data_IF_843183160102
#
_entry.id   IF_843183160102
#
_cell.length_a   1.000
_cell.length_b   1.000
_cell.length_c   1.000
_cell.angle_alpha   90.00
_cell.angle_beta   90.00
_cell.angle_gamma   90.00
#
_symmetry.space_group_name_H-M   'P 1'
#
loop_
_entity.id
_entity.type
_entity.pdbx_description
1 polymer ?
#
# COMPACT_ATOMS: atom_id res chain seq x y z
N UNK A 1 -1.99 -17.38 -5.97
CA UNK A 1 -2.56 -16.95 -5.69
C UNK A 1 -2.59 -16.12 -4.00
N UNK A 2 -2.22 -15.20 -3.73
CA UNK A 2 -2.46 -14.80 -2.83
C UNK A 2 -3.44 -15.08 -1.78
N UNK A 3 -4.37 -14.75 -2.67
CA UNK A 3 -6.26 -14.76 -1.75
C UNK A 3 -6.80 -15.95 -2.50
N UNK A 4 -7.15 -16.34 -2.08
CA UNK A 4 -7.66 -18.08 -1.86
C UNK A 4 -9.19 -17.70 -3.33
N UNK A 5 -8.96 -18.45 -4.14
CA UNK A 5 -9.53 -18.05 -5.49
C UNK A 5 -9.40 -16.57 -6.72
N UNK A 6 -8.88 -16.07 -5.86
CA UNK A 6 -8.46 -14.94 -7.16
C UNK A 6 -7.19 -14.93 -7.48
N UNK A 7 -7.60 -14.96 -8.84
CA UNK A 7 -6.31 -14.18 -9.71
C UNK A 7 -6.27 -12.79 -9.59
N UNK A 8 -5.11 -12.82 -9.30
CA UNK A 8 -3.93 -11.09 -8.88
C UNK A 8 -4.07 -10.85 -10.23
N UNK A 9 -4.36 -9.74 -11.20
CA UNK A 9 -4.40 -9.27 -12.59
C UNK A 9 -2.95 -8.49 -12.48
N UNK A 10 -2.24 -8.82 -13.69
CA UNK A 10 -0.99 -8.27 -13.85
C UNK A 10 -0.75 -6.83 -13.69
N UNK A 11 -1.73 -5.96 -14.29
CA UNK A 11 -1.74 -4.17 -14.49
C UNK A 11 -3.15 -4.38 -13.87
N UNK A 12 -3.36 -3.25 -12.94
CA UNK A 12 -5.03 -2.87 -12.26
C UNK A 12 -4.88 -1.44 -12.34
N UNK A 13 -5.61 -1.20 -13.33
CA UNK A 13 -5.52 0.36 -13.81
C UNK A 13 -6.59 1.47 -12.76
N UNK A 14 -5.43 2.59 -12.03
CA UNK A 14 -6.44 3.08 -11.49
C UNK A 14 -7.18 4.61 -12.43
N UNK A 15 -6.67 4.90 -13.04
CA UNK A 15 -6.99 6.29 -13.97
C UNK A 15 -5.95 6.73 -14.73
N UNK A 16 -5.95 7.64 -16.01
CA UNK A 16 -5.19 7.61 -16.78
C UNK A 16 -3.80 7.83 -16.45
N UNK A 17 -2.59 7.23 -16.20
CA UNK A 17 -1.30 7.73 -15.64
C UNK A 17 -1.02 7.09 -14.50
N UNK A 18 -1.90 6.16 -13.75
CA UNK A 18 -1.87 5.49 -12.72
C UNK A 18 -2.26 4.10 -12.69
N UNK A 19 -0.96 3.48 -12.45
CA UNK A 19 -1.68 1.97 -12.22
C UNK A 19 -0.90 1.14 -11.15
N UNK A 20 -1.33 0.11 -10.66
CA UNK A 20 -1.02 -0.94 -10.11
C UNK A 20 -0.31 -1.87 -10.97
N UNK A 21 0.93 -2.75 -10.95
CA UNK A 21 1.82 -3.69 -11.68
C UNK A 21 1.87 -4.59 -10.62
N UNK A 22 1.79 -5.81 -10.83
CA UNK A 22 1.69 -6.88 -9.97
C UNK A 22 3.04 -7.14 -10.28
N UNK A 23 4.03 -7.32 -8.49
CA UNK A 23 5.12 -7.56 -7.80
C UNK A 23 5.79 -8.60 -8.48
N UNK A 24 6.81 -8.73 -9.30
CA UNK A 24 7.45 -9.41 -10.35
C UNK A 24 8.95 -10.11 -9.71
N UNK A 25 9.48 -9.76 -8.54
CA UNK A 25 10.34 -9.83 -8.14
C UNK A 25 11.38 -8.89 -8.11
N UNK A 26 11.35 -8.38 -9.15
CA UNK A 26 12.08 -6.88 -9.44
C UNK A 26 11.95 -5.56 -8.40
N UNK A 27 12.76 -5.16 -7.71
CA UNK A 27 12.82 -4.71 -6.45
C UNK A 27 13.67 -3.38 -6.41
N UNK A 28 14.70 -3.41 -6.72
CA UNK A 28 16.31 -2.86 -6.74
C UNK A 28 15.94 -1.16 -6.30
N UNK A 29 15.12 -0.82 -7.46
CA UNK A 29 14.68 0.80 -7.28
C UNK A 29 14.03 0.91 -6.03
N UNK A 30 13.39 0.37 -5.27
CA UNK A 30 12.70 0.03 -3.90
C UNK A 30 13.22 0.31 -2.91
N UNK A 31 14.77 0.03 -2.86
CA UNK A 31 15.46 0.23 -1.75
C UNK A 31 15.63 1.67 -1.29
N UNK A 32 16.37 2.25 -2.05
CA UNK A 32 16.22 3.73 -1.70
C UNK A 32 14.98 4.29 -0.91
N UNK A 33 13.72 4.16 -1.06
CA UNK A 33 12.68 4.23 -0.38
C UNK A 33 12.51 3.92 1.39
N UNK A 34 13.09 2.72 1.32
CA UNK A 34 13.21 1.71 2.91
C UNK A 34 14.49 2.14 3.11
N UNK A 35 15.65 3.05 2.90
CA UNK A 35 16.38 3.92 3.65
C UNK A 35 16.55 5.30 3.79
N UNK A 36 15.69 5.94 3.36
CA UNK A 36 14.81 7.17 3.83
C UNK A 36 14.24 6.89 5.44
N UNK A 37 15.14 7.71 6.64
CA UNK A 37 14.50 7.93 7.56
C UNK A 37 12.77 7.37 8.27
N UNK A 38 12.55 8.63 7.19
CA UNK A 38 10.93 9.42 7.70
C UNK A 38 9.95 8.07 7.22
N UNK A 39 10.46 7.53 5.70
CA UNK A 39 9.81 6.29 5.26
C UNK A 39 9.53 5.09 6.10
N UNK A 40 10.79 4.81 6.93
CA UNK A 40 10.58 3.78 7.40
C UNK A 40 10.09 4.24 8.99
N UNK A 41 10.16 5.05 9.92
CA UNK A 41 9.15 5.82 10.81
C UNK A 41 7.81 6.09 10.60
N UNK A 42 7.59 6.51 9.52
CA UNK A 42 5.96 6.20 8.98
C UNK A 42 5.29 4.92 8.54
N UNK A 43 6.00 3.92 8.38
CA UNK A 43 6.29 2.18 8.32
C UNK A 43 6.32 1.39 9.12
N UNK A 44 7.57 1.60 9.88
CA UNK A 44 7.66 0.31 10.68
C UNK A 44 7.73 0.75 12.72
N UNK A 45 7.65 2.02 12.83
CA UNK A 45 8.11 2.60 14.25
C UNK A 45 9.29 3.04 14.22
N UNK A 46 10.45 2.73 13.09
CA UNK A 46 11.64 2.36 13.41
C UNK A 46 12.39 3.37 12.59
N UNK A 47 13.53 3.80 13.03
CA UNK A 47 14.36 4.87 11.97
C UNK A 47 15.46 4.41 11.30
N UNK A 48 15.58 2.56 11.33
CA UNK A 48 16.43 1.98 11.56
C UNK A 48 16.29 1.60 9.10
N UNK A 49 17.11 2.13 8.57
CA UNK A 49 17.05 1.95 7.14
C UNK A 49 16.94 0.48 6.72
N UNK A 50 16.30 -0.22 6.01
CA UNK A 50 16.47 -1.77 5.69
C UNK A 50 17.66 -1.61 4.81
N UNK A 51 18.01 -3.18 5.07
CA UNK A 51 19.03 -3.59 4.34
C UNK A 51 18.13 -4.49 3.09
N UNK A 52 19.15 -4.83 1.96
CA UNK A 52 18.50 -5.20 0.91
C UNK A 52 18.02 -6.85 1.04
N UNK A 53 18.55 -7.74 2.53
CA UNK A 53 17.68 -8.60 2.83
C UNK A 53 16.69 -8.59 3.03
N UNK A 54 16.51 -7.06 4.25
CA UNK A 54 15.63 -6.94 4.99
C UNK A 54 14.20 -6.73 4.34
N UNK A 55 14.49 -5.94 2.91
CA UNK A 55 13.16 -5.69 1.89
C UNK A 55 12.93 -6.50 1.16
N UNK A 56 13.67 -7.44 0.83
CA UNK A 56 13.53 -8.68 0.05
C UNK A 56 12.70 -9.88 1.05
N UNK A 57 12.58 -9.58 2.65
CA UNK A 57 12.10 -10.80 3.54
C UNK A 57 10.29 -9.58 2.65
N UNK A 58 10.30 -8.49 3.48
CA UNK A 58 9.02 -7.60 3.49
C UNK A 58 8.16 -8.09 2.60
N UNK A 59 8.64 -8.01 1.53
CA UNK A 59 8.27 -8.09 0.21
C UNK A 59 7.37 -9.48 -0.10
N UNK A 60 9.02 -10.65 0.15
CA UNK A 60 7.94 -12.09 0.41
C UNK A 60 7.09 -12.20 1.02
N UNK A 61 7.14 -11.58 2.43
CA UNK A 61 5.92 -11.83 3.21
C UNK A 61 4.42 -11.49 2.59
N UNK A 62 4.64 -9.99 2.30
CA UNK A 62 3.81 -9.66 1.67
C UNK A 62 2.52 -9.65 0.10
N UNK A 63 3.44 -10.82 -0.72
CA UNK A 63 3.23 -11.40 -2.04
C UNK A 63 2.59 -12.95 -1.34
N UNK A 64 2.75 -13.23 -0.33
CA UNK A 64 2.03 -14.33 0.17
C UNK A 64 0.71 -14.26 0.92
N UNK A 65 0.95 -12.87 1.51
CA UNK A 65 -0.30 -12.85 2.25
C UNK A 65 -1.35 -11.99 1.81
N UNK A 66 -0.94 -11.36 0.44
CA UNK A 66 -1.67 -10.74 -0.52
C UNK A 66 -1.64 -10.19 -1.60
N UNK A 67 -1.78 -9.42 -2.19
CA UNK A 67 -1.71 -9.18 -4.17
C UNK A 67 -0.85 -7.92 -3.81
N UNK A 68 0.53 -8.22 -3.87
CA UNK A 68 1.26 -6.71 -4.02
C UNK A 68 1.88 -6.12 -5.15
N UNK A 69 1.44 -4.87 -5.37
CA UNK A 69 1.73 -3.89 -6.53
C UNK A 69 2.88 -3.11 -6.03
N UNK A 70 3.62 -2.71 -7.11
CA UNK A 70 4.19 -1.50 -7.41
C UNK A 70 3.10 -0.13 -7.84
N UNK A 71 3.02 0.99 -7.28
CA UNK A 71 2.31 2.08 -7.52
C UNK A 71 2.93 2.46 -8.85
N UNK A 72 2.62 2.76 -9.90
CA UNK A 72 3.35 3.10 -11.45
C UNK A 72 2.08 4.92 -11.56
N UNK A 73 3.44 5.55 -11.98
CA UNK A 73 2.54 6.83 -12.26
C UNK A 73 3.70 7.04 -13.92
N UNK A 74 2.61 7.35 -15.06
CA UNK A 74 3.19 7.66 -16.21
C UNK A 74 4.08 9.08 -16.61
N UNK A 75 5.25 9.18 -17.01
CA UNK A 75 5.48 10.21 -17.05
C UNK A 75 6.97 9.84 -18.37
N UNK A 76 6.72 10.82 -19.46
CA UNK A 76 7.55 10.62 -20.58
C UNK A 76 7.60 9.82 -21.15
N UNK A 77 6.23 9.09 -21.24
CA UNK A 77 5.57 7.75 -21.97
C UNK A 77 6.22 6.39 -21.25
N UNK A 78 6.57 6.77 -20.24
CA UNK A 78 6.95 5.36 -19.42
C UNK A 78 6.35 6.00 -17.96
N UNK A 79 5.76 4.32 -17.97
CA UNK A 79 5.45 3.88 -16.18
C UNK A 79 6.76 3.63 -15.28
N UNK A 80 6.69 4.74 -14.11
CA UNK A 80 7.28 4.67 -13.46
C UNK A 80 7.08 4.83 -12.11
N UNK A 81 7.53 3.36 -11.16
CA UNK A 81 7.09 2.81 -9.45
C UNK A 81 7.65 4.19 -8.78
N UNK A 82 6.47 4.19 -7.94
CA UNK A 82 6.84 5.11 -6.82
C UNK A 82 6.57 5.29 -5.63
N UNK A 83 5.78 3.48 -5.72
CA UNK A 83 5.60 3.56 -4.41
C UNK A 83 5.35 1.58 -4.13
N UNK A 84 4.38 1.18 -3.32
CA UNK A 84 4.09 0.19 -3.09
C UNK A 84 2.69 0.40 -2.33
N UNK A 85 1.81 -1.16 -2.39
CA UNK A 85 0.79 -1.36 -2.01
C UNK A 85 0.25 -2.64 -1.72
N UNK A 86 -0.39 -3.20 -1.11
CA UNK A 86 -0.27 -4.99 -1.18
C UNK A 86 -2.35 -4.85 -0.42
N UNK A 87 -3.15 -5.48 -1.36
CA UNK A 87 -4.45 -6.07 -0.99
C UNK A 87 -4.82 -7.03 -0.17
N UNK A 88 -5.22 -7.51 0.72
CA UNK A 88 -5.88 -7.99 1.56
C UNK A 88 -7.16 -7.50 2.18
N UNK A 89 -7.56 -8.37 2.59
CA UNK A 89 -8.93 -7.83 3.35
C UNK A 89 -8.71 -7.45 4.73
N UNK A 90 -7.50 -7.88 5.27
CA UNK A 90 -7.22 -7.45 7.06
C UNK A 90 -6.23 -6.49 7.02
N UNK A 91 -5.80 -6.23 5.71
CA UNK A 91 -4.84 -4.94 5.81
C UNK A 91 -4.19 -4.93 4.16
N UNK A 92 -4.00 -3.08 4.41
CA UNK A 92 -3.76 -2.77 3.32
C UNK A 92 -2.56 -1.84 3.28
N UNK A 93 -1.32 -2.03 3.72
CA UNK A 93 0.04 -1.64 3.66
C UNK A 93 0.25 -0.42 2.54
N UNK A 94 0.59 0.49 2.54
CA UNK A 94 0.50 1.07 1.21
C UNK A 94 1.76 2.71 1.98
N UNK A 95 2.80 2.61 0.34
CA UNK A 95 3.53 3.41 1.07
C UNK A 95 4.01 4.12 -0.54
N UNK A 96 3.59 5.45 -0.36
CA UNK A 96 4.63 6.46 -1.60
C UNK A 96 5.73 6.77 -0.79
N UNK A 97 6.60 5.88 -1.71
CA UNK A 97 8.58 5.85 -1.52
C UNK A 97 8.87 6.98 -2.27
N UNK A 98 8.73 7.81 -3.45
CA UNK A 98 8.56 8.90 -3.93
C UNK A 98 8.76 9.82 -3.14
N UNK A 99 9.14 10.60 -2.62
CA UNK A 99 8.39 11.92 -1.98
C UNK A 99 8.10 13.33 -2.72
N UNK A 100 8.85 13.08 -4.51
CA UNK A 100 7.96 14.04 -5.30
C UNK A 100 6.40 13.65 -5.70
N UNK A 101 6.20 12.75 -4.86
CA UNK A 101 4.43 11.83 -5.58
C UNK A 101 3.58 12.16 -4.46
N UNK A 102 4.50 12.51 -3.40
CA UNK A 102 3.66 12.89 -1.72
C UNK A 102 2.46 13.96 -2.07
N UNK A 103 1.51 13.91 -1.38
CA UNK A 103 0.81 14.77 -1.00
C UNK A 103 -0.49 15.58 -2.22
N UNK A 104 -0.29 14.84 -3.69
CA UNK A 104 -0.68 14.90 -4.57
C UNK A 104 -2.54 13.54 -4.45
N UNK A 105 -2.66 13.55 -3.74
CA UNK A 105 -3.98 12.58 -3.71
C UNK A 105 -4.03 10.74 -4.13
N UNK A 106 -2.47 10.67 -4.62
CA UNK A 106 -2.56 9.53 -5.22
C UNK A 106 -2.68 8.34 -4.17
N UNK A 107 -2.21 8.21 -2.95
CA UNK A 107 -2.75 7.49 -2.56
C UNK A 107 -4.19 7.01 -2.26
N UNK A 108 -5.25 8.09 -2.19
CA UNK A 108 -6.31 8.38 -1.89
C UNK A 108 -7.11 7.91 -3.31
N UNK A 109 -6.60 7.93 -4.64
CA UNK A 109 -6.77 7.13 -5.51
C UNK A 109 -6.67 5.54 -5.36
N UNK A 110 -5.50 5.51 -5.08
CA UNK A 110 -4.92 3.71 -4.85
C UNK A 110 -5.96 2.79 -4.25
N UNK A 111 -6.14 3.55 -3.00
CA UNK A 111 -7.15 3.24 -1.93
C UNK A 111 -8.79 3.15 -2.48
N UNK A 112 -8.93 4.02 -2.81
CA UNK A 112 -10.24 3.88 -3.82
C UNK A 112 -10.34 2.80 -4.47
N UNK A 113 -9.14 2.42 -5.93
CA UNK A 113 -9.20 1.61 -6.79
C UNK A 113 -9.51 0.19 -6.42
N UNK A 114 -8.74 0.31 -4.97
CA UNK A 114 -8.87 -1.11 -4.18
C UNK A 114 -10.03 -1.72 -3.32
N UNK A 115 -10.90 -0.34 -3.03
CA UNK A 115 -12.20 -0.27 -2.36
C UNK A 115 -13.27 -0.88 -3.56
N UNK A 116 -12.91 -0.53 -4.85
CA UNK A 116 -13.52 -1.04 -5.62
C UNK A 116 -13.51 -2.83 -5.88
N UNK A 117 -11.91 -2.62 -5.85
CA UNK A 117 -11.57 -3.99 -6.35
C UNK A 117 -12.17 -5.33 -5.13
N UNK A 118 -12.13 -4.70 -3.88
CA UNK A 118 -12.92 -5.62 -2.55
C UNK A 118 -14.20 -5.77 -3.37
N UNK A 119 -15.43 -4.77 -3.63
CA UNK A 119 -16.56 -4.73 -3.79
C UNK A 119 -17.00 -5.88 -4.74
N UNK A 120 -15.81 -5.67 -6.11
CA UNK A 120 -16.39 -6.75 -7.28
C UNK A 120 -16.13 -8.00 -6.81
N UNK A 121 -15.02 -8.13 -5.46
CA UNK A 121 -14.96 -9.81 -5.06
C UNK A 121 -15.88 -9.95 -3.97
N UNK A 122 -16.91 -9.25 -3.92
CA UNK A 122 -17.89 -9.68 -3.02
C UNK A 122 -17.55 -9.30 -1.55
N UNK A 123 -16.45 -8.96 -1.17
CA UNK A 123 -16.35 -8.78 0.14
C UNK A 123 -16.81 -7.64 1.04
N UNK A 124 -17.22 -8.31 2.20
CA UNK A 124 -18.42 -7.25 3.10
C UNK A 124 -17.37 -5.91 3.98
N UNK A 125 -16.22 -6.28 3.74
CA UNK A 125 -15.14 -5.26 4.77
C UNK A 125 -13.88 -5.04 4.20
N UNK A 126 -13.24 -4.32 4.56
CA UNK A 126 -11.77 -3.87 4.31
C UNK A 126 -11.09 -3.26 5.82
N UNK A 127 -10.08 -3.99 6.02
CA UNK A 127 -9.43 -3.44 6.94
C UNK A 127 -8.29 -3.09 7.19
N UNK A 128 -7.19 -2.12 8.27
CA UNK A 128 -6.12 -1.87 8.15
C UNK A 128 -5.40 -2.24 9.36
N UNK A 129 -4.62 -2.83 9.56
CA UNK A 129 -4.40 -3.58 10.83
C UNK A 129 -3.71 -2.53 11.72
N UNK A 130 -2.91 -1.29 11.45
CA UNK A 130 -2.80 -0.44 12.40
C UNK A 130 -1.95 0.73 11.57
N UNK A 131 -2.56 2.14 11.59
CA UNK A 131 -1.75 2.99 11.34
C UNK A 131 -1.60 3.75 12.73
N UNK A 132 -0.27 3.97 12.76
CA UNK A 132 0.46 4.64 13.87
C UNK A 132 -0.16 6.04 14.03
N UNK A 133 -0.12 6.30 15.75
CA UNK A 133 -0.81 8.04 16.14
C UNK A 133 0.35 9.03 15.45
N UNK A 134 1.40 8.79 15.09
CA UNK A 134 2.35 9.94 14.55
C UNK A 134 1.94 9.76 12.83
N UNK A 135 1.52 8.65 12.54
CA UNK A 135 0.72 9.04 10.93
C UNK A 135 -0.46 9.43 10.40
N UNK A 136 -0.18 10.98 10.41
CA UNK A 136 -1.62 11.92 10.50
C UNK A 136 -1.94 11.55 8.78
N UNK A 137 -0.95 11.52 7.90
CA UNK A 137 -1.38 11.32 6.63
C UNK A 137 -2.04 10.30 6.09
N UNK A 138 -1.34 8.98 6.73
CA UNK A 138 -1.94 7.53 6.11
C UNK A 138 -3.36 7.74 6.79
N UNK A 139 -3.24 8.16 8.27
CA UNK A 139 -5.06 8.59 9.22
C UNK A 139 -6.09 9.73 7.96
N UNK A 140 -5.60 10.04 7.50
CA UNK A 140 -6.07 11.26 6.59
C UNK A 140 -7.09 10.40 5.15
N UNK A 141 -6.18 9.57 5.07
CA UNK A 141 -6.03 9.05 3.50
C UNK A 141 -7.23 8.54 4.18
N UNK A 142 -6.68 7.52 5.08
CA UNK A 142 -8.06 6.21 4.79
C UNK A 142 -9.23 6.85 5.23
N UNK A 143 -9.31 7.94 6.56
CA UNK A 143 -10.42 8.22 7.24
C UNK A 143 -11.23 8.63 5.60
N UNK A 144 -10.25 9.61 4.80
CA UNK A 144 -11.04 10.21 3.50
C UNK A 144 -11.81 9.40 3.09
N UNK A 145 -11.27 8.16 2.35
CA UNK A 145 -12.00 7.14 1.91
C UNK A 145 -12.97 6.16 2.76
N UNK A 146 -13.19 6.99 3.87
CA UNK A 146 -14.76 6.35 4.37
C UNK A 146 -14.04 5.31 5.68
N UNK A 147 -12.88 4.62 5.58
CA UNK A 147 -12.76 4.00 7.08
C UNK A 147 -12.60 4.81 8.24
N UNK A 148 -12.97 3.91 9.46
CA UNK A 148 -13.15 4.16 10.44
C UNK A 148 -11.99 3.22 11.60
N UNK A 149 -11.71 4.03 12.62
CA UNK A 149 -11.14 3.88 13.79
C UNK A 149 -12.12 2.45 14.79
N UNK A 150 -11.77 1.48 14.73
CA UNK A 150 -12.47 0.39 15.41
C UNK A 150 -12.08 -0.15 16.71
N UNK A 151 -10.23 -0.54 16.57
CA UNK A 151 -9.95 -0.82 17.96
C UNK A 151 -8.89 -0.04 18.15
N UNK A 152 -8.42 0.28 19.14
CA UNK A 152 -7.02 0.90 19.86
C UNK A 152 -5.68 -0.45 20.30
N UNK A 153 -4.58 -0.15 18.94
CA UNK A 153 -3.32 -1.24 19.49
C UNK A 153 -2.18 -0.35 20.01
N UNK A 154 -1.12 -1.07 20.22
CA UNK A 154 -0.33 -0.72 21.17
C UNK A 154 0.32 0.84 20.73
N UNK A 155 0.53 1.28 19.45
CA UNK A 155 1.08 2.03 18.92
C UNK A 155 0.04 3.01 18.44
N UNK A 156 -1.05 2.77 17.74
CA UNK A 156 -1.85 3.13 16.88
C UNK A 156 -3.99 2.64 16.93
N UNK A 157 -3.98 2.50 16.09
CA UNK A 157 -5.40 2.33 16.08
C UNK A 157 -5.33 0.64 14.78
N UNK A 158 -6.28 0.30 14.81
CA UNK A 158 -7.06 -0.46 13.43
C UNK A 158 -8.19 0.30 13.28
N UNK A 159 -8.00 0.07 11.83
CA UNK A 159 -9.57 0.92 11.03
C UNK A 159 -10.27 -0.22 9.96
N UNK A 160 -11.18 -0.40 9.77
CA UNK A 160 -12.05 -0.68 9.16
C UNK A 160 -13.25 0.39 8.15
N UNK A 161 -13.28 -0.23 6.97
CA UNK A 161 -14.09 0.10 6.06
C UNK A 161 -15.55 -1.12 5.76
N UNK A 162 -16.79 -0.75 6.15
CA UNK A 162 -17.87 -1.48 6.05
C UNK A 162 -18.17 -1.15 3.91
N UNK A 163 -18.06 -2.20 3.44
CA UNK A 163 -18.54 -2.55 2.11
C UNK A 163 -19.71 -2.48 1.94
#
# INVERSE_FOLDING_TARGET
MPIPGVVQPDILEVEAGLRLRRFDGQFAFALPWYQDEETVYLVDDKRTPYTAEALERMYAYLDTHGELYFIEVLADGIYHPIGDVTFWREDMPIVIGDRRFRGKGIGGKVVAALIARGRALGWDRLGVAEIYDHNAASRRCFEKAGFRACEKTDRGSRFELIL
#
